data_IF_444451667083
#
_entry.id   IF_444451667083
#
_cell.length_a   1.000
_cell.length_b   1.000
_cell.length_c   1.000
_cell.angle_alpha   90.00
_cell.angle_beta   90.00
_cell.angle_gamma   90.00
#
_symmetry.space_group_name_H-M   'P 1'
#
loop_
_entity.id
_entity.type
_entity.pdbx_description
1 polymer ?
#
# COMPACT_ATOMS: atom_id res chain seq x y z
N UNK A 1 4.44 18.27 -63.53
CA UNK A 1 4.59 17.01 -62.81
C UNK A 1 5.03 17.08 -60.91
N UNK A 2 4.33 17.21 -59.64
CA UNK A 2 4.68 17.57 -58.80
C UNK A 2 5.28 16.18 -57.94
N UNK A 3 6.78 16.64 -57.51
CA UNK A 3 7.88 15.49 -57.38
C UNK A 3 7.48 14.75 -56.44
N UNK A 4 6.48 15.26 -55.25
CA UNK A 4 5.79 14.37 -53.86
C UNK A 4 5.08 13.25 -54.26
N UNK A 5 4.51 13.37 -55.82
CA UNK A 5 3.46 12.26 -56.48
C UNK A 5 4.69 11.06 -56.79
N UNK A 6 5.65 11.29 -56.73
CA UNK A 6 6.35 10.00 -58.11
C UNK A 6 6.64 8.54 -57.01
N UNK A 7 6.14 8.03 -57.56
CA UNK A 7 5.88 6.05 -57.06
C UNK A 7 7.64 6.32 -56.14
N UNK A 8 8.78 6.72 -56.33
CA UNK A 8 10.25 6.10 -55.59
C UNK A 8 9.93 7.19 -54.35
N UNK A 9 9.40 7.92 -54.44
CA UNK A 9 9.89 9.49 -53.22
C UNK A 9 8.49 8.65 -52.19
N UNK A 10 7.42 8.05 -52.40
CA UNK A 10 5.93 7.34 -52.02
C UNK A 10 6.79 6.33 -50.97
N UNK A 11 7.64 5.26 -51.96
CA UNK A 11 7.76 4.36 -51.48
C UNK A 11 9.25 4.50 -50.11
N UNK A 12 10.47 5.67 -50.47
CA UNK A 12 11.52 6.00 -49.53
C UNK A 12 10.27 6.56 -48.45
N UNK A 13 9.84 7.61 -48.34
CA UNK A 13 8.96 8.50 -47.51
C UNK A 13 7.81 7.26 -46.41
N UNK A 14 7.64 6.24 -47.12
CA UNK A 14 6.46 5.64 -46.25
C UNK A 14 8.31 4.42 -45.98
N UNK A 15 9.16 4.10 -46.12
CA UNK A 15 9.98 3.17 -45.17
C UNK A 15 10.30 3.72 -44.55
N UNK A 16 10.66 4.99 -44.71
CA UNK A 16 11.44 6.69 -43.74
C UNK A 16 9.84 6.19 -42.10
N UNK A 17 8.97 6.43 -42.70
CA UNK A 17 7.96 6.88 -41.94
C UNK A 17 7.95 5.80 -40.81
N UNK A 18 7.72 3.94 -41.54
CA UNK A 18 7.90 2.54 -40.75
C UNK A 18 8.85 2.62 -40.20
N UNK A 19 9.99 2.97 -40.47
CA UNK A 19 11.41 2.73 -39.80
C UNK A 19 11.12 3.61 -38.37
N UNK A 20 10.64 4.75 -38.64
CA UNK A 20 10.80 5.76 -37.51
C UNK A 20 10.04 5.33 -36.58
N UNK A 21 8.47 5.26 -36.90
CA UNK A 21 7.73 4.10 -36.23
C UNK A 21 8.27 3.25 -35.61
N UNK A 22 8.93 2.01 -35.93
CA UNK A 22 9.42 0.92 -35.31
C UNK A 22 10.58 1.40 -34.21
N UNK A 23 11.21 2.27 -34.76
CA UNK A 23 12.66 3.03 -34.11
C UNK A 23 11.99 3.96 -32.74
N UNK A 24 10.79 4.31 -32.71
CA UNK A 24 10.04 4.98 -31.87
C UNK A 24 9.67 3.58 -30.60
N UNK A 25 9.07 2.51 -31.58
CA UNK A 25 8.18 1.38 -30.96
C UNK A 25 9.36 0.88 -30.14
N UNK A 26 11.35 0.48 -30.90
CA UNK A 26 11.62 -0.26 -29.88
C UNK A 26 12.78 1.02 -28.85
N UNK A 27 12.52 2.44 -29.46
CA UNK A 27 13.44 2.77 -28.20
C UNK A 27 12.56 3.17 -27.32
N UNK A 28 11.59 3.06 -27.09
CA UNK A 28 10.35 3.72 -26.21
C UNK A 28 9.87 2.25 -25.15
N UNK A 29 10.33 1.12 -25.59
CA UNK A 29 10.50 0.22 -25.13
C UNK A 29 8.59 -0.50 -25.80
N UNK A 30 8.65 -1.74 -26.02
CA UNK A 30 7.48 -2.52 -26.53
C UNK A 30 6.36 -1.97 -25.91
N UNK A 31 4.89 -1.76 -26.25
CA UNK A 31 3.56 -1.39 -26.36
C UNK A 31 3.61 -1.67 -24.94
N UNK A 32 3.02 -1.10 -23.77
CA UNK A 32 2.80 -1.50 -22.25
C UNK A 32 1.78 -2.51 -22.69
N UNK A 33 1.76 -3.71 -22.23
CA UNK A 33 0.97 -5.14 -22.03
C UNK A 33 -0.25 -4.69 -21.10
N UNK A 34 -1.39 -5.12 -22.12
CA UNK A 34 -2.76 -4.36 -21.28
C UNK A 34 -3.19 -5.76 -20.36
N UNK A 35 -3.54 -5.37 -18.82
CA UNK A 35 -4.39 -6.13 -17.53
C UNK A 35 -5.27 -7.04 -18.45
N UNK A 36 -5.08 -7.96 -18.48
CA UNK A 36 -6.07 -9.24 -18.48
C UNK A 36 -6.98 -9.99 -17.82
N UNK A 37 -8.41 -8.79 -17.74
CA UNK A 37 -9.17 -8.88 -16.79
C UNK A 37 -9.60 -10.17 -17.04
N UNK A 38 -10.71 -10.59 -15.59
CA UNK A 38 -11.45 -11.90 -15.74
C UNK A 38 -12.25 -11.30 -14.53
N UNK A 39 -13.85 -11.89 -15.20
CA UNK A 39 -14.60 -11.22 -14.43
C UNK A 39 -15.27 -12.73 -13.74
N UNK A 40 -15.24 -12.82 -12.62
CA UNK A 40 -16.12 -13.79 -11.14
C UNK A 40 -17.51 -13.33 -11.11
N UNK A 41 -18.04 -13.54 -12.14
CA UNK A 41 -20.16 -13.75 -12.87
C UNK A 41 -20.65 -14.86 -12.66
N UNK A 42 -20.47 -15.56 -11.51
CA UNK A 42 -21.28 -17.15 -11.26
C UNK A 42 -22.49 -16.49 -10.54
N UNK A 43 -23.20 -17.91 -11.22
CA UNK A 43 -24.71 -17.46 -10.47
C UNK A 43 -24.95 -17.33 -9.27
N UNK A 44 -23.84 -18.02 -8.77
CA UNK A 44 -23.88 -18.60 -7.00
C UNK A 44 -23.15 -17.14 -6.24
N UNK A 45 -23.15 -16.10 -6.88
CA UNK A 45 -22.68 -14.69 -6.63
C UNK A 45 -23.65 -14.30 -6.16
N UNK A 46 -23.17 -13.29 -4.96
CA UNK A 46 -24.16 -12.14 -4.62
C UNK A 46 -24.51 -11.25 -5.78
N UNK A 47 -25.86 -11.06 -6.15
CA UNK A 47 -26.12 -9.87 -6.80
C UNK A 47 -26.35 -8.41 -6.48
N UNK A 48 -25.65 -8.22 -5.12
CA UNK A 48 -26.24 -6.82 -4.23
C UNK A 48 -24.86 -5.94 -5.15
N UNK A 49 -24.61 -5.03 -4.71
CA UNK A 49 -23.47 -4.23 -5.15
C UNK A 49 -22.52 -4.58 -3.97
N UNK A 50 -21.56 -3.71 -4.23
CA UNK A 50 -20.66 -3.25 -3.48
C UNK A 50 -20.79 -1.53 -2.79
N UNK A 51 -20.47 -1.45 -1.36
CA UNK A 51 -20.75 -0.25 -1.01
C UNK A 51 -20.00 1.16 -1.42
N UNK A 52 -21.06 2.16 -1.78
CA UNK A 52 -20.48 3.45 -2.49
C UNK A 52 -19.05 4.42 -1.40
N UNK A 53 -18.27 3.74 -2.15
CA UNK A 53 -17.10 4.33 -1.27
C UNK A 53 -16.23 5.09 -1.78
N UNK A 54 -15.45 6.47 -1.80
CA UNK A 54 -14.37 7.36 -2.61
C UNK A 54 -13.03 6.68 -2.01
N UNK A 55 -13.19 6.27 -1.14
CA UNK A 55 -11.90 5.37 -0.46
C UNK A 55 -11.23 3.98 -0.03
N UNK A 56 -10.49 3.80 -0.57
CA UNK A 56 -9.94 2.41 -0.31
C UNK A 56 -8.73 2.06 0.11
N UNK A 57 -8.63 1.13 1.18
CA UNK A 57 -7.20 1.11 1.86
C UNK A 57 -7.17 -0.83 1.97
N UNK A 58 -6.41 -1.25 1.52
CA UNK A 58 -6.17 -2.66 2.35
C UNK A 58 -5.09 -2.76 3.19
N UNK A 59 -5.17 -4.09 3.96
CA UNK A 59 -4.48 -4.42 4.92
C UNK A 59 -4.20 -6.06 4.42
N UNK A 60 -3.04 -6.37 3.87
CA UNK A 60 -2.13 -7.40 3.80
C UNK A 60 -2.39 -8.99 4.58
N UNK A 61 -2.64 -9.89 4.15
CA UNK A 61 -3.08 -11.05 5.32
C UNK A 61 -2.11 -12.21 4.72
N UNK A 62 -1.47 -13.29 5.20
CA UNK A 62 -0.70 -14.55 4.42
C UNK A 62 -1.67 -15.16 3.34
N UNK A 63 -3.21 -15.22 3.63
CA UNK A 63 -3.65 -16.11 2.53
C UNK A 63 -5.24 -15.01 2.08
N UNK A 64 -4.68 -13.22 1.82
CA UNK A 64 -5.35 -12.88 1.27
C UNK A 64 -5.24 -11.26 1.61
N UNK A 65 -6.19 -10.24 1.44
CA UNK A 65 -6.14 -8.90 2.02
C UNK A 65 -7.77 -8.47 2.33
N UNK A 66 -7.58 -7.90 3.29
CA UNK A 66 -8.62 -7.25 3.92
C UNK A 66 -8.67 -5.97 3.02
N UNK A 67 -9.84 -5.80 2.30
CA UNK A 67 -10.53 -4.67 1.82
C UNK A 67 -11.12 -3.40 2.67
N UNK A 68 -10.76 -2.58 3.27
CA UNK A 68 -11.81 -1.57 3.43
C UNK A 68 -12.33 -0.61 2.21
N UNK A 69 -13.12 -0.29 2.42
CA UNK A 69 -13.79 1.08 1.83
C UNK A 69 -14.68 1.76 2.08
N UNK A 70 -14.54 3.15 2.09
CA UNK A 70 -14.71 4.01 3.34
C UNK A 70 -15.20 5.44 2.71
N UNK A 71 -16.35 5.76 2.88
CA UNK A 71 -17.12 7.08 2.67
C UNK A 71 -16.46 8.20 2.95
N UNK A 72 -16.53 9.48 1.74
CA UNK A 72 -15.70 10.46 2.12
C UNK A 72 -16.46 11.15 3.34
N UNK A 73 -16.03 12.01 3.94
CA UNK A 73 -16.47 12.45 5.14
C UNK A 73 -16.91 14.22 4.69
N UNK A 74 -17.46 14.52 4.36
CA UNK A 74 -17.64 15.80 3.48
C UNK A 74 -18.58 15.98 2.00
N UNK A 75 -19.05 15.50 1.32
CA UNK A 75 -20.03 16.17 0.43
C UNK A 75 -21.11 17.43 1.10
N UNK A 76 -20.66 18.02 0.48
CA UNK A 76 -21.52 19.42 0.58
C UNK A 76 -22.38 19.16 -0.77
N UNK A 77 -23.50 19.26 0.02
CA UNK A 77 -24.64 19.42 -1.26
C UNK A 77 -25.18 20.68 -1.76
N UNK A 78 -24.69 21.41 -2.42
CA UNK A 78 -25.10 23.02 -2.97
C UNK A 78 -26.90 22.94 -3.49
N UNK A 79 -27.78 23.35 -3.36
CA UNK A 79 -28.91 23.60 -3.75
C UNK A 79 -28.88 24.44 -4.78
N UNK A 80 -30.02 24.50 -5.62
CA UNK A 80 -30.26 25.29 -6.70
C UNK A 80 -30.55 27.14 -6.29
N UNK A 81 -30.09 27.15 -5.29
CA UNK A 81 -30.11 28.68 -4.24
C UNK A 81 -28.49 29.06 -3.73
N UNK A 82 -27.45 28.03 -4.35
CA UNK A 82 -26.44 28.12 -3.62
C UNK A 82 -25.85 27.78 -1.90
N UNK A 83 -26.79 27.13 -1.53
CA UNK A 83 -26.97 27.12 -0.10
C UNK A 83 -25.96 25.61 0.08
N UNK A 84 -24.84 25.50 0.67
CA UNK A 84 -24.36 24.67 1.19
C UNK A 84 -24.47 23.70 2.18
N UNK A 85 -25.05 22.69 2.22
CA UNK A 85 -25.68 21.72 3.19
C UNK A 85 -24.32 20.79 3.09
N UNK A 86 -23.79 20.08 4.43
CA UNK A 86 -23.04 19.64 5.17
C UNK A 86 -24.27 18.04 5.60
N UNK A 87 -23.44 17.10 5.00
CA UNK A 87 -24.52 16.03 5.11
C UNK A 87 -23.60 15.05 6.28
N UNK A 88 -24.56 15.29 7.90
CA UNK A 88 -23.70 15.02 9.16
C UNK A 88 -23.81 13.59 8.88
N UNK A 89 -23.72 12.75 8.08
CA UNK A 89 -23.45 11.21 8.00
C UNK A 89 -21.90 11.30 8.71
N UNK A 90 -22.81 10.51 9.94
CA UNK A 90 -20.95 9.66 10.43
C UNK A 90 -20.49 8.73 9.66
N UNK A 91 -19.14 8.87 9.29
CA UNK A 91 -18.21 8.36 8.46
C UNK A 91 -18.93 6.59 8.56
N UNK A 92 -19.40 5.66 7.14
CA UNK A 92 -19.79 4.47 7.13
C UNK A 92 -18.67 3.87 6.16
N UNK A 93 -18.28 2.83 6.92
CA UNK A 93 -16.75 1.63 6.00
C UNK A 93 -17.54 0.45 5.61
N UNK A 94 -17.70 -0.23 4.74
CA UNK A 94 -17.36 -1.39 4.62
C UNK A 94 -16.63 -2.40 4.43
N UNK A 95 -16.11 -3.94 5.26
CA UNK A 95 -15.19 -4.67 5.17
C UNK A 95 -15.18 -5.90 4.06
N UNK A 96 -14.39 -6.14 2.98
CA UNK A 96 -14.11 -7.29 2.45
C UNK A 96 -13.19 -7.82 2.41
N UNK A 97 -13.05 -9.02 2.18
CA UNK A 97 -11.99 -10.16 2.14
C UNK A 97 -11.97 -10.99 1.32
N UNK A 98 -10.76 -10.99 0.49
CA UNK A 98 -10.19 -11.52 -1.18
C UNK A 98 -9.66 -12.44 -0.80
N UNK A 99 -9.85 -13.76 -0.50
CA UNK A 99 -8.39 -14.59 -0.74
C UNK A 99 -8.42 -15.79 -2.25
N UNK A 100 -8.07 -16.88 -2.10
CA UNK A 100 -8.78 -18.13 -3.41
C UNK A 100 -9.96 -17.99 -3.10
N UNK A 101 -10.42 -18.31 -2.38
CA UNK A 101 -11.71 -18.33 -2.54
C UNK A 101 -13.29 -17.39 -3.17
N UNK A 102 -12.16 -15.84 -3.55
CA UNK A 102 -12.42 -14.76 -3.96
C UNK A 102 -13.34 -13.69 -2.94
N UNK A 103 -13.54 -12.90 -2.92
CA UNK A 103 -14.35 -11.70 -2.51
C UNK A 103 -15.57 -12.05 -1.42
N UNK A 104 -15.46 -11.44 -0.55
CA UNK A 104 -16.57 -11.57 0.47
C UNK A 104 -16.69 -10.69 0.91
N UNK A 105 -17.38 -10.69 1.46
CA UNK A 105 -18.68 -9.35 2.80
C UNK A 105 -17.76 -9.62 3.80
N UNK A 106 -17.47 -8.71 4.82
CA UNK A 106 -16.94 -9.24 6.20
C UNK A 106 -18.22 -8.46 7.03
N UNK A 107 -17.83 -6.77 7.26
CA UNK A 107 -18.83 -6.53 7.95
C UNK A 107 -19.26 -4.52 7.38
N UNK A 108 -19.95 -4.47 7.60
CA UNK A 108 -20.23 -2.79 7.69
C UNK A 108 -20.56 -2.60 9.22
N UNK A 109 -19.80 -1.05 9.03
CA UNK A 109 -19.56 0.07 10.33
C UNK A 109 -19.55 1.40 9.85
N UNK A 110 -19.72 1.66 11.40
CA UNK A 110 -20.32 3.47 11.56
C UNK A 110 -19.28 3.97 12.48
N UNK A 111 -18.65 5.50 11.77
CA UNK A 111 -17.88 6.13 12.39
C UNK A 111 -16.38 5.53 11.87
N UNK A 112 -15.55 6.14 12.74
CA UNK A 112 -14.18 6.10 12.07
C UNK A 112 -13.22 4.78 12.13
N UNK A 113 -13.16 4.53 11.16
CA UNK A 113 -11.70 2.78 10.78
C UNK A 113 -10.58 3.58 10.80
N UNK A 114 -9.84 3.74 12.14
CA UNK A 114 -8.23 3.79 12.32
C UNK A 114 -7.34 2.91 11.42
N UNK A 115 -7.34 1.67 11.85
CA UNK A 115 -6.03 0.44 11.29
C UNK A 115 -7.16 -0.64 11.16
N UNK A 116 -5.89 -1.43 10.81
CA UNK A 116 -5.89 -3.41 11.01
C UNK A 116 -5.08 -4.09 11.22
N UNK A 117 -4.79 -5.09 11.53
CA UNK A 117 -3.67 -5.94 11.12
C UNK A 117 -4.37 -6.95 11.15
N UNK A 118 -3.96 -7.90 10.19
CA UNK A 118 -4.28 -9.26 9.89
C UNK A 118 -2.97 -10.18 9.68
N UNK A 119 -3.08 -10.77 10.14
CA UNK A 119 -1.95 -12.23 10.36
C UNK A 119 -2.50 -13.54 10.17
N UNK A 120 -1.89 -14.71 9.71
CA UNK A 120 -2.51 -15.85 9.86
C UNK A 120 -4.30 -15.78 9.24
N UNK A 121 -4.89 -16.54 10.13
CA UNK A 121 -6.42 -16.46 9.79
C UNK A 121 -7.81 -15.49 10.80
N UNK A 122 -6.66 -14.47 11.22
CA UNK A 122 -7.48 -13.64 11.91
C UNK A 122 -7.08 -12.06 11.74
N UNK A 123 -7.76 -11.28 11.36
CA UNK A 123 -7.89 -9.99 11.69
C UNK A 123 -8.40 -8.92 12.71
N UNK A 124 -7.44 -8.30 13.39
CA UNK A 124 -7.81 -7.34 14.27
C UNK A 124 -8.14 -5.64 13.82
N UNK A 125 -9.10 -5.34 14.18
CA UNK A 125 -9.87 -4.24 13.72
C UNK A 125 -9.55 -3.07 14.70
N UNK A 126 -9.27 -1.73 14.34
CA UNK A 126 -8.88 -0.83 15.28
C UNK A 126 -10.04 0.53 15.14
N UNK A 127 -10.79 0.40 15.48
CA UNK A 127 -12.45 1.61 15.39
C UNK A 127 -12.11 2.81 16.29
N UNK A 128 -13.41 3.61 15.86
CA UNK A 128 -12.87 5.17 16.89
C UNK A 128 -14.13 4.07 17.97
N UNK A 129 -14.64 3.02 18.30
CA UNK A 129 -15.78 2.81 19.60
C UNK A 129 -14.63 1.91 20.03
N UNK A 130 -13.91 0.94 19.32
CA UNK A 130 -13.28 -0.23 20.65
C UNK A 130 -12.34 -0.83 19.02
N UNK A 131 -11.92 -2.02 19.54
CA UNK A 131 -11.39 -3.32 18.98
C UNK A 131 -12.07 -4.25 18.36
N UNK A 132 -12.14 -5.10 17.49
CA UNK A 132 -12.87 -5.85 16.80
C UNK A 132 -12.03 -6.87 16.12
N UNK A 133 -12.42 -8.52 16.55
CA UNK A 133 -12.08 -9.65 15.86
C UNK A 133 -12.46 -10.28 15.14
N UNK A 134 -11.87 -10.62 13.71
CA UNK A 134 -12.42 -11.64 12.51
C UNK A 134 -11.36 -12.45 12.46
N UNK A 135 -12.31 -13.93 12.84
CA UNK A 135 -11.64 -15.26 12.79
C UNK A 135 -11.81 -14.78 11.01
N UNK A 136 -10.82 -15.27 10.15
CA UNK A 136 -10.96 -15.45 8.57
C UNK A 136 -11.03 -16.87 8.34
N UNK A 137 -10.50 -18.23 9.17
CA UNK A 137 -10.95 -19.83 9.05
C UNK A 137 -12.36 -20.20 9.36
N UNK A 138 -13.05 -19.30 10.34
CA UNK A 138 -14.19 -19.43 10.55
C UNK A 138 -15.26 -18.57 9.70
N UNK A 139 -14.88 -17.67 9.46
CA UNK A 139 -15.73 -16.32 8.62
C UNK A 139 -16.27 -15.75 9.94
N UNK A 140 -16.02 -15.96 11.13
CA UNK A 140 -16.58 -14.67 12.38
C UNK A 140 -16.22 -13.37 12.66
N UNK A 141 -17.19 -13.03 13.29
CA UNK A 141 -16.71 -11.22 13.80
C UNK A 141 -17.37 -11.49 15.27
N UNK A 142 -16.07 -11.32 15.84
CA UNK A 142 -16.72 -11.23 17.56
C UNK A 142 -16.93 -9.97 17.41
N UNK A 143 -17.41 -10.35 18.93
CA UNK A 143 -18.02 -8.79 19.46
C UNK A 143 -17.23 -7.44 20.05
N UNK A 144 -17.83 -6.42 19.63
CA UNK A 144 -16.67 -4.83 19.69
C UNK A 144 -16.61 -5.23 21.08
N UNK A 145 -15.25 -4.99 21.42
CA UNK A 145 -14.56 -4.81 22.99
C UNK A 145 -14.06 -2.96 22.64
N UNK A 146 -14.90 -2.27 23.83
CA UNK A 146 -15.08 -1.04 23.62
C UNK A 146 -13.78 -0.33 24.02
N UNK A 147 -13.42 0.80 23.93
CA UNK A 147 -11.75 1.31 24.76
C UNK A 147 -12.60 1.83 25.69
N UNK A 148 -11.36 1.63 26.76
CA UNK A 148 -11.12 2.16 28.23
C UNK A 148 -12.05 3.61 28.21
N UNK A 149 -12.87 3.96 29.04
CA UNK A 149 -12.95 5.40 28.92
C UNK A 149 -12.15 5.94 30.44
N UNK A 150 -11.70 7.21 29.86
CA UNK A 150 -10.60 7.73 31.30
C UNK A 150 -11.90 8.54 31.84
N UNK A 151 -11.21 9.11 33.20
CA UNK A 151 -12.20 9.80 33.73
C UNK A 151 -13.24 11.23 33.36
N UNK A 152 -12.34 11.60 32.81
CA UNK A 152 -12.81 12.93 31.44
C UNK A 152 -13.39 12.32 30.59
N UNK A 153 -13.89 11.46 30.08
CA UNK A 153 -14.91 11.13 28.83
C UNK A 153 -13.93 10.93 27.86
N UNK A 154 -12.80 10.76 27.72
CA UNK A 154 -12.01 10.89 26.47
C UNK A 154 -11.51 9.39 26.59
N UNK A 155 -11.61 8.32 25.30
CA UNK A 155 -11.13 7.31 25.34
C UNK A 155 -9.68 6.87 25.49
N UNK A 156 -9.16 5.29 25.95
CA UNK A 156 -7.70 5.74 26.34
C UNK A 156 -6.87 4.72 24.76
N UNK A 157 -6.75 4.86 23.79
CA UNK A 157 -6.48 4.71 22.46
C UNK A 157 -5.55 5.20 22.38
N UNK A 158 -3.66 5.05 21.79
CA UNK A 158 -2.93 5.41 20.63
C UNK A 158 -3.81 6.34 19.73
N UNK A 159 -3.02 7.32 19.98
CA UNK A 159 -3.66 8.03 18.33
C UNK A 159 -2.55 7.93 17.25
N UNK A 160 -1.48 7.25 17.16
CA UNK A 160 -0.70 6.62 16.47
C UNK A 160 -1.60 5.46 15.79
N UNK A 161 -2.79 5.11 15.88
CA UNK A 161 -3.60 4.01 15.03
C UNK A 161 -4.57 4.75 13.89
N UNK A 162 -4.35 6.19 14.04
CA UNK A 162 -4.94 6.87 13.39
C UNK A 162 -4.60 6.82 11.83
N UNK A 163 -3.41 7.39 11.55
CA UNK A 163 -2.56 7.82 10.89
C UNK A 163 -0.89 7.10 10.75
N UNK A 164 -0.61 6.31 11.62
CA UNK A 164 0.26 5.30 12.02
C UNK A 164 0.58 3.99 10.87
N UNK A 165 1.37 3.17 11.07
CA UNK A 165 1.93 2.07 10.42
C UNK A 165 1.96 0.92 11.17
N UNK A 166 0.94 0.28 11.32
CA UNK A 166 0.83 -0.89 11.74
C UNK A 166 1.47 -2.68 11.32
N UNK A 167 2.55 -2.70 12.14
CA UNK A 167 3.64 -3.87 12.34
C UNK A 167 3.49 -5.21 12.23
N UNK A 168 3.77 -6.33 12.01
CA UNK A 168 3.81 -7.66 13.06
C UNK A 168 4.85 -8.15 12.73
N UNK A 169 5.53 -8.92 14.17
CA UNK A 169 6.62 -9.67 14.21
C UNK A 169 6.20 -10.86 14.70
N UNK A 170 6.26 -11.18 13.61
CA UNK A 170 6.07 -13.11 13.78
C UNK A 170 7.14 -13.66 14.65
N UNK A 171 8.59 -13.17 14.69
CA UNK A 171 9.81 -13.71 15.90
C UNK A 171 9.45 -13.37 16.87
N UNK A 172 8.85 -11.85 17.56
CA UNK A 172 9.05 -11.97 18.80
C UNK A 172 7.25 -11.65 19.22
N UNK A 173 6.23 -12.26 17.93
CA UNK A 173 4.63 -12.25 18.32
C UNK A 173 4.03 -10.96 18.70
N UNK A 174 4.65 -9.99 18.58
CA UNK A 174 4.10 -8.64 18.97
C UNK A 174 3.99 -7.36 17.42
N UNK A 175 3.13 -7.05 17.76
CA UNK A 175 2.48 -5.90 17.12
C UNK A 175 3.47 -4.59 17.33
N UNK A 176 3.34 -3.93 16.72
CA UNK A 176 4.56 -2.63 16.53
C UNK A 176 4.02 -1.85 15.56
N UNK A 177 3.47 -0.57 16.48
CA UNK A 177 2.43 0.84 16.06
C UNK A 177 3.79 1.87 16.07
N UNK A 178 3.70 2.38 14.78
CA UNK A 178 5.14 3.17 14.38
C UNK A 178 4.57 4.34 13.71
N UNK A 179 4.56 5.80 14.02
CA UNK A 179 4.33 7.67 13.36
C UNK A 179 6.18 7.86 13.36
N UNK A 180 5.69 9.16 13.02
CA UNK A 180 7.01 9.99 13.02
C UNK A 180 7.46 10.29 14.60
N UNK A 181 6.69 10.27 15.75
CA UNK A 181 6.29 10.60 16.92
C UNK A 181 6.32 9.55 17.63
N UNK A 182 5.91 8.42 17.64
CA UNK A 182 6.22 7.07 18.59
C UNK A 182 5.95 5.85 18.18
N UNK A 183 6.85 5.37 18.65
CA UNK A 183 6.94 3.52 18.00
C UNK A 183 6.73 3.04 19.61
N UNK A 184 4.95 2.24 19.57
CA UNK A 184 4.44 1.48 20.62
C UNK A 184 4.40 -0.27 20.06
N UNK A 185 4.70 -0.51 20.81
CA UNK A 185 4.77 -2.29 20.90
C UNK A 185 3.53 -3.24 21.92
N UNK A 186 2.49 -4.36 21.18
CA UNK A 186 1.93 -5.11 21.97
C UNK A 186 1.94 -6.07 21.63
N UNK A 187 1.65 -6.82 22.77
CA UNK A 187 1.72 -8.56 22.80
C UNK A 187 0.44 -9.30 22.98
N UNK A 188 -0.44 -8.64 23.21
CA UNK A 188 -2.25 -8.89 23.30
C UNK A 188 -2.80 -8.42 22.04
N UNK A 189 -2.22 -8.00 21.28
CA UNK A 189 -3.40 -7.80 19.84
C UNK A 189 -3.85 -6.08 20.04
N UNK A 190 -3.09 -5.52 20.48
CA UNK A 190 -3.39 -3.69 20.81
C UNK A 190 -5.01 -4.18 21.76
N UNK A 191 -4.99 -5.10 22.75
CA UNK A 191 -5.40 -4.51 24.16
C UNK A 191 -4.73 -3.54 25.13
N UNK A 192 -3.99 -3.72 25.27
CA UNK A 192 -2.39 -2.95 26.21
C UNK A 192 -1.79 -2.96 25.05
N UNK A 193 -0.85 -1.83 25.33
CA UNK A 193 0.42 -0.65 24.43
C UNK A 193 1.50 -0.28 25.12
N UNK A 194 2.34 -0.84 25.32
CA UNK A 194 3.65 -0.58 26.21
C UNK A 194 4.06 0.77 24.91
N UNK A 195 4.46 1.80 25.78
CA UNK A 195 5.81 3.18 25.16
C UNK A 195 6.86 2.43 25.36
N UNK A 196 7.28 2.51 23.79
CA UNK A 196 8.58 2.08 23.38
C UNK A 196 9.46 3.08 23.76
N UNK A 197 9.53 4.16 22.38
CA UNK A 197 10.26 4.94 22.28
C UNK A 197 9.76 6.61 21.50
N UNK A 198 10.55 7.66 21.89
CA UNK A 198 9.71 8.92 20.85
C UNK A 198 10.94 8.51 19.82
N UNK A 199 10.13 8.42 18.32
CA UNK A 199 10.94 8.32 17.56
C UNK A 199 11.69 9.47 16.78
N UNK A 200 11.16 10.52 17.05
CA UNK A 200 12.27 11.75 16.53
C UNK A 200 13.42 12.17 17.74
N UNK A 201 13.21 11.90 18.58
CA UNK A 201 14.29 11.89 20.12
C UNK A 201 15.57 11.10 19.98
N UNK A 202 15.03 9.67 19.72
CA UNK A 202 15.79 8.66 19.15
C UNK A 202 16.66 9.18 18.10
N UNK A 203 16.01 9.48 17.05
CA UNK A 203 16.73 10.32 15.68
C UNK A 203 17.74 11.07 16.10
N UNK A 204 17.04 12.06 17.09
CA UNK A 204 18.41 13.39 17.45
C UNK A 204 19.18 12.42 18.16
N UNK A 205 19.57 11.52 18.79
CA UNK A 205 20.62 11.27 19.23
C UNK A 205 21.48 10.75 18.31
N UNK A 206 21.18 10.60 17.12
CA UNK A 206 22.30 10.01 16.17
C UNK A 206 22.59 11.18 15.16
N UNK A 207 21.30 12.22 14.87
CA UNK A 207 21.72 13.20 14.12
C UNK A 207 21.25 14.76 14.91
N UNK A 208 22.42 15.24 15.03
CA UNK A 208 21.99 16.80 16.37
C UNK A 208 21.35 17.77 15.48
N UNK A 209 21.09 17.80 14.03
CA UNK A 209 20.56 18.79 13.42
C UNK A 209 19.44 19.01 13.45
N UNK A 210 17.95 20.08 13.31
CA UNK A 210 17.12 20.72 13.00
C UNK A 210 16.08 19.57 12.89
N UNK A 211 15.39 19.26 13.45
CA UNK A 211 14.26 18.45 12.91
C UNK A 211 13.16 19.45 11.82
N UNK A 212 13.76 19.31 10.57
CA UNK A 212 12.59 20.55 9.73
C UNK A 212 11.17 20.20 9.49
N UNK A 213 10.80 21.22 9.19
CA UNK A 213 8.98 20.53 8.59
C UNK A 213 8.87 19.09 7.68
N UNK A 214 9.77 19.21 6.88
CA UNK A 214 9.43 18.15 5.96
C UNK A 214 10.57 16.75 6.11
N UNK A 215 10.21 16.12 7.35
CA UNK A 215 10.64 14.87 7.61
C UNK A 215 10.34 13.67 7.02
N UNK A 216 10.79 12.57 6.70
CA UNK A 216 10.09 11.37 6.27
C UNK A 216 10.61 10.54 6.81
N UNK A 217 9.74 9.47 7.47
CA UNK A 217 9.57 7.91 8.46
C UNK A 217 9.39 7.35 7.19
N UNK A 218 10.21 5.87 7.36
CA UNK A 218 9.63 4.38 6.73
C UNK A 218 10.51 3.58 7.42
N UNK A 219 9.67 2.24 7.52
CA UNK A 219 9.54 1.34 8.86
C UNK A 219 9.74 0.15 7.88
N UNK A 220 10.17 -1.40 8.49
CA UNK A 220 10.37 -2.40 7.79
C UNK A 220 11.18 -3.60 9.35
N UNK A 221 10.44 -4.09 9.59
CA UNK A 221 11.08 -5.19 10.23
C UNK A 221 11.98 -6.29 9.62
N UNK A 222 12.66 -6.44 10.40
CA UNK A 222 14.09 -7.74 10.19
C UNK A 222 14.23 -8.50 11.61
N UNK A 223 13.88 -10.06 11.16
CA UNK A 223 13.57 -10.60 12.97
C UNK A 223 13.14 -9.94 13.78
N UNK A 224 13.52 -9.90 14.84
CA UNK A 224 13.54 -9.31 16.37
C UNK A 224 13.74 -7.84 16.14
N UNK A 225 13.85 -7.07 14.92
CA UNK A 225 14.29 -5.54 14.84
C UNK A 225 13.78 -4.89 14.11
N UNK A 226 12.76 -3.58 14.76
CA UNK A 226 12.69 -2.58 13.87
C UNK A 226 13.95 -2.09 13.40
N UNK A 227 13.82 -1.63 11.72
CA UNK A 227 14.52 -1.08 10.87
C UNK A 227 14.08 0.48 10.63
N UNK A 228 14.61 1.53 11.18
CA UNK A 228 13.74 3.20 10.32
C UNK A 228 14.52 3.58 9.79
N UNK A 229 14.28 3.85 8.33
CA UNK A 229 14.68 5.06 7.81
C UNK A 229 14.27 6.14 7.79
N UNK A 230 15.12 7.52 8.12
CA UNK A 230 14.95 8.86 8.08
C UNK A 230 15.58 9.39 7.24
N UNK A 231 14.71 10.33 6.69
CA UNK A 231 15.05 11.38 6.03
C UNK A 231 14.96 12.76 5.88
N UNK A 232 15.56 13.52 6.31
CA UNK A 232 16.22 14.94 6.57
C UNK A 232 15.61 15.52 5.13
N UNK A 233 15.06 16.82 5.08
CA UNK A 233 14.89 18.15 4.34
C UNK A 233 15.67 18.21 3.45
N UNK A 234 16.66 18.36 4.35
CA UNK A 234 17.90 18.98 3.45
C UNK A 234 19.24 18.09 3.30
N UNK A 235 19.09 16.57 3.82
CA UNK A 235 19.57 15.91 3.28
C UNK A 235 19.36 15.33 2.30
N UNK A 236 20.42 14.63 1.37
CA UNK A 236 20.02 13.73 0.27
C UNK A 236 20.16 12.29 0.71
N UNK A 237 20.89 12.09 2.22
CA UNK A 237 20.93 10.87 2.74
C UNK A 237 19.69 10.55 3.69
N UNK A 238 20.14 8.87 3.84
CA UNK A 238 19.04 8.57 4.74
C UNK A 238 19.60 8.13 6.17
N UNK A 239 19.40 8.30 7.66
CA UNK A 239 20.31 7.55 8.25
C UNK A 239 19.03 6.38 8.80
N UNK A 240 19.91 5.09 8.75
CA UNK A 240 19.38 3.65 9.10
C UNK A 240 19.48 3.81 10.74
N UNK A 241 18.34 3.27 11.30
CA UNK A 241 18.64 2.62 12.88
C UNK A 241 17.84 1.56 13.12
N UNK A 242 19.03 0.40 13.23
CA UNK A 242 18.36 -0.86 13.56
C UNK A 242 18.00 -0.55 15.42
N UNK A 243 16.68 -0.58 15.90
CA UNK A 243 15.94 -0.98 17.20
C UNK A 243 15.33 -2.28 17.34
N UNK A 244 16.56 -2.89 18.40
CA UNK A 244 15.95 -4.47 18.71
C UNK A 244 14.43 -4.47 19.45
N UNK A 245 13.79 -5.18 19.11
CA UNK A 245 12.11 -4.69 19.93
C UNK A 245 11.71 -5.65 21.37
N UNK A 246 13.13 -6.54 21.84
CA UNK A 246 12.91 -7.25 22.78
C UNK A 246 13.69 -6.57 23.77
N UNK A 247 14.89 -5.89 23.99
CA UNK A 247 15.83 -5.12 24.90
C UNK A 247 15.45 -3.41 24.52
N UNK A 248 14.62 -3.23 23.70
CA UNK A 248 14.01 -1.59 22.99
C UNK A 248 15.95 -0.20 23.27
N UNK A 249 16.83 -1.79 22.62
CA UNK A 249 18.07 -0.78 22.49
C UNK A 249 18.26 -0.84 20.99
N UNK A 250 19.00 0.39 20.39
CA UNK A 250 19.06 0.98 19.17
C UNK A 250 20.98 -0.02 19.41
N UNK A 251 20.51 -1.01 18.36
CA UNK A 251 22.19 -2.22 17.77
C UNK A 251 22.54 -1.49 17.04
N UNK A 252 22.33 -1.04 15.91
CA UNK A 252 23.18 -0.57 14.93
C UNK A 252 22.70 1.02 14.68
N UNK A 253 23.80 1.95 13.88
CA UNK A 253 23.17 3.02 12.94
C UNK A 253 23.94 3.43 11.78
N UNK A 254 23.21 4.00 10.73
CA UNK A 254 24.34 4.10 9.86
C UNK A 254 23.75 5.16 8.57
N UNK A 255 24.91 5.69 7.92
CA UNK A 255 23.84 6.94 6.95
C UNK A 255 24.36 5.92 5.28
N UNK A 256 23.52 5.95 4.86
CA UNK A 256 22.78 5.56 3.30
C UNK A 256 22.81 6.41 2.62
N UNK A 257 24.01 6.52 1.48
CA UNK A 257 24.59 7.40 0.52
C UNK A 257 23.17 7.63 -0.79
N UNK A 258 22.01 7.59 -0.21
CA UNK A 258 20.79 7.52 -0.85
C UNK A 258 19.70 7.98 -0.17
N UNK A 259 18.90 8.49 -0.71
CA UNK A 259 17.51 8.59 0.32
C UNK A 259 16.28 7.73 -0.13
N UNK A 260 15.85 6.97 0.72
CA UNK A 260 14.66 5.95 0.56
C UNK A 260 13.55 6.76 0.10
N UNK A 261 12.66 6.41 -0.41
CA UNK A 261 11.33 7.12 -1.08
C UNK A 261 9.94 6.07 -0.06
N UNK A 262 10.23 4.98 -0.48
CA UNK A 262 9.15 3.74 -0.19
C UNK A 262 9.92 3.03 0.09
N UNK A 263 9.31 1.73 0.73
CA UNK A 263 9.86 0.44 1.75
C UNK A 263 8.42 -0.16 1.39
N UNK A 264 8.83 -1.77 0.95
CA UNK A 264 7.72 -2.75 0.82
C UNK A 264 8.44 -3.87 1.20
N UNK A 265 7.70 -4.49 2.44
CA UNK A 265 7.79 -6.00 2.72
C UNK A 265 7.10 -7.44 2.69
N UNK A 266 7.63 -8.22 2.36
CA UNK A 266 7.09 -9.35 1.84
C UNK A 266 6.89 -9.98 3.12
N UNK A 267 5.72 -11.79 3.40
CA UNK A 267 5.54 -11.99 4.03
C UNK A 267 6.98 -12.98 4.69
N UNK A 268 8.29 -13.29 3.63
CA UNK A 268 9.48 -13.58 3.81
C UNK A 268 10.30 -12.95 4.47
N UNK A 269 10.14 -11.35 4.95
CA UNK A 269 10.47 -10.35 5.96
C UNK A 269 11.73 -10.12 4.42
N UNK A 270 11.71 -10.16 3.31
CA UNK A 270 12.80 -9.96 2.47
C UNK A 270 12.14 -7.88 2.20
N UNK A 271 12.91 -7.21 2.26
CA UNK A 271 12.90 -5.76 2.51
C UNK A 271 13.26 -5.15 0.92
N UNK A 272 12.30 -4.33 0.40
CA UNK A 272 12.55 -3.51 -0.59
C UNK A 272 12.36 -2.07 -0.69
N UNK A 273 13.61 -1.03 -1.73
CA UNK A 273 12.95 0.22 -0.97
C UNK A 273 13.40 0.89 -2.54
N UNK A 274 12.50 1.88 -2.75
CA UNK A 274 12.74 2.56 -3.55
C UNK A 274 13.56 3.59 -3.22
N UNK A 275 14.81 3.63 -3.75
CA UNK A 275 15.49 4.59 -3.67
C UNK A 275 16.19 6.07 -4.54
N UNK A 276 16.62 6.95 -4.48
CA UNK A 276 17.14 8.29 -5.05
C UNK A 276 18.66 8.18 -4.49
N UNK A 277 19.36 8.38 -5.18
CA UNK A 277 20.97 8.59 -5.45
C UNK A 277 21.44 9.95 -5.12
N UNK A 278 22.18 10.37 -3.43
CA UNK A 278 22.06 11.36 -3.41
C UNK A 278 22.39 12.78 -4.56
N UNK A 279 24.09 12.13 -4.74
CA UNK A 279 24.53 12.72 -5.83
C UNK A 279 23.99 12.85 -7.35
N UNK A 280 23.42 12.53 -7.89
CA UNK A 280 22.55 12.49 -9.54
C UNK A 280 21.31 12.21 -9.46
N UNK A 281 20.59 12.52 -8.42
CA UNK A 281 19.29 12.24 -8.22
C UNK A 281 18.41 10.86 -9.26
N UNK A 282 19.10 9.64 -9.47
CA UNK A 282 19.02 8.70 -9.89
C UNK A 282 18.05 7.90 -9.02
N UNK A 283 16.76 7.14 -9.90
CA UNK A 283 15.86 6.52 -8.96
C UNK A 283 16.73 5.44 -9.23
N UNK A 284 16.12 4.09 -7.82
CA UNK A 284 16.57 2.93 -7.93
C UNK A 284 16.12 2.37 -7.41
N UNK A 285 15.71 0.95 -7.69
CA UNK A 285 14.89 -0.10 -6.55
C UNK A 285 16.17 -0.87 -5.91
N UNK A 286 15.88 -0.91 -4.54
CA UNK A 286 17.48 -1.74 -3.96
C UNK A 286 16.83 -3.04 -2.89
N UNK A 287 17.63 -3.76 -2.77
CA UNK A 287 17.40 -4.87 -2.01
C UNK A 287 17.94 -4.76 -0.56
N UNK A 288 16.89 -4.11 0.47
CA UNK A 288 18.49 -4.70 1.47
C UNK A 288 18.10 -6.15 2.32
N UNK A 289 19.76 -6.77 2.21
CA UNK A 289 20.07 -7.89 2.43
C UNK A 289 20.09 -7.79 4.22
N UNK A 290 20.13 -9.32 4.68
CA UNK A 290 19.76 -9.85 6.21
C UNK A 290 21.20 -9.32 7.07
N UNK A 291 22.23 -8.56 6.52
CA UNK A 291 23.40 -8.01 6.57
C UNK A 291 23.40 -6.72 7.02
N UNK A 292 22.13 -6.17 6.46
CA UNK A 292 21.93 -5.08 5.87
C UNK A 292 22.61 -3.94 4.89
N UNK A 293 23.54 -5.09 3.99
CA UNK A 293 24.09 -4.44 2.61
C UNK A 293 22.51 -4.11 1.42
N UNK A 294 23.05 -3.12 0.39
CA UNK A 294 22.19 -3.48 -0.22
C UNK A 294 22.41 -3.09 -1.82
N UNK A 295 22.03 -4.50 -1.92
CA UNK A 295 21.80 -4.54 -3.57
C UNK A 295 21.14 -3.68 -4.32
N UNK A 296 21.39 -3.08 -5.60
CA UNK A 296 20.54 -2.74 -6.79
C UNK A 296 20.53 -3.75 -7.15
N UNK A 297 18.31 -4.01 -6.84
CA UNK A 297 17.53 -4.99 -7.94
C UNK A 297 17.57 -4.16 -9.45
N UNK A 298 17.18 -2.61 -9.58
CA UNK A 298 16.72 -2.44 -10.99
C UNK A 298 17.16 -0.60 -11.01
N UNK A 299 17.83 -0.16 -11.85
CA UNK A 299 18.28 0.79 -12.16
C UNK A 299 16.92 1.59 -13.18
N UNK A 300 16.10 2.89 -13.00
CA UNK A 300 15.52 3.48 -13.58
C UNK A 300 16.10 4.65 -14.51
N UNK A 301 17.32 5.39 -13.72
CA UNK A 301 17.99 6.12 -13.95
C UNK A 301 17.09 7.46 -13.49
N UNK A 302 16.77 8.70 -14.36
CA UNK A 302 16.19 10.00 -14.02
C UNK A 302 14.60 9.56 -13.91
N UNK A 303 14.31 8.49 -14.77
CA UNK A 303 12.71 8.45 -14.54
C UNK A 303 12.52 8.08 -12.81
N UNK A 304 11.68 8.53 -12.06
CA UNK A 304 10.95 8.38 -11.50
C UNK A 304 10.29 7.40 -10.75
N UNK A 305 10.20 6.44 -9.70
CA UNK A 305 9.43 5.55 -9.50
C UNK A 305 8.70 5.74 -8.45
N UNK A 306 7.28 5.00 -8.12
CA UNK A 306 6.49 4.84 -6.73
C UNK A 306 5.57 3.96 -7.00
N UNK A 307 4.88 3.91 -5.92
CA UNK A 307 3.46 2.79 -5.55
C UNK A 307 4.50 0.97 -5.53
N UNK A 308 5.52 1.33 -4.46
CA UNK A 308 6.08 0.02 -4.44
C UNK A 308 5.18 -0.74 -4.12
N UNK A 309 4.76 -2.27 -4.91
CA UNK A 309 4.03 -3.73 -3.94
C UNK A 309 4.86 -4.51 -4.03
N UNK A 310 4.66 -5.62 -3.21
CA UNK A 310 5.89 -6.77 -3.38
C UNK A 310 5.16 -7.97 -2.83
N UNK A 311 4.86 -9.05 -3.52
CA UNK A 311 4.96 -10.55 -2.85
C UNK A 311 5.67 -11.45 -3.09
N UNK A 312 5.40 -12.97 -2.71
CA UNK A 312 6.43 -13.61 -1.74
C UNK A 312 7.25 -13.78 -3.49
N UNK A 313 7.07 -13.74 -4.52
CA UNK A 313 7.42 -13.85 -6.56
C UNK A 313 7.64 -12.88 -7.00
N UNK A 314 7.03 -11.69 -7.14
CA UNK A 314 6.89 -10.43 -7.90
C UNK A 314 7.10 -9.10 -7.28
N UNK A 315 7.69 -8.33 -7.50
CA UNK A 315 7.77 -7.16 -7.08
C UNK A 315 7.32 -5.96 -8.17
N UNK A 316 6.33 -4.95 -7.90
CA UNK A 316 5.86 -4.09 -8.85
C UNK A 316 5.75 -2.97 -8.30
N UNK A 317 6.37 -2.13 -9.31
CA UNK A 317 5.93 -0.30 -9.26
C UNK A 317 5.76 0.63 -10.58
N UNK A 318 5.45 1.70 -10.53
CA UNK A 318 5.29 2.67 -11.48
C UNK A 318 6.61 3.15 -11.77
N UNK A 319 6.84 3.30 -13.08
CA UNK A 319 7.92 3.89 -13.43
C UNK A 319 7.61 5.07 -14.35
N UNK A 320 7.90 6.51 -14.33
CA UNK A 320 7.44 7.30 -15.15
C UNK A 320 7.06 8.83 -14.26
N UNK A 321 6.94 9.73 -15.17
CA UNK A 321 6.12 11.29 -14.87
C UNK A 321 4.94 11.19 -15.20
N UNK A 322 3.36 12.04 -14.52
CA UNK A 322 2.35 11.99 -14.86
C UNK A 322 1.38 11.14 -15.87
N UNK A 323 1.14 11.52 -17.06
CA UNK A 323 0.53 10.99 -18.05
C UNK A 323 1.45 9.45 -18.86
N UNK A 324 2.87 9.56 -18.44
CA UNK A 324 3.20 8.83 -19.51
C UNK A 324 3.60 7.48 -18.34
N UNK A 325 3.16 7.17 -16.96
CA UNK A 325 3.39 6.30 -16.48
C UNK A 325 3.26 4.81 -16.55
N UNK A 326 3.97 3.60 -16.56
CA UNK A 326 3.92 2.41 -16.75
C UNK A 326 3.65 1.78 -15.88
N UNK A 327 3.50 0.88 -15.17
CA UNK A 327 3.72 -0.45 -14.22
C UNK A 327 4.77 -1.41 -14.75
N UNK A 328 5.66 -1.68 -13.66
CA UNK A 328 6.86 -2.69 -14.33
C UNK A 328 6.47 -3.43 -12.70
N UNK A 329 6.49 -4.88 -13.49
CA UNK A 329 6.03 -5.95 -12.80
C UNK A 329 7.63 -6.99 -13.24
N UNK A 330 8.30 -7.01 -12.27
CA UNK A 330 9.47 -7.66 -11.98
C UNK A 330 9.00 -9.27 -11.07
N UNK A 331 9.19 -10.51 -11.90
CA UNK A 331 9.72 -11.59 -11.43
C UNK A 331 10.69 -11.70 -10.29
N UNK A 332 10.78 -11.48 -9.33
CA UNK A 332 11.74 -11.77 -8.18
C UNK A 332 12.84 -13.16 -8.54
N UNK A 333 12.20 -14.43 -9.33
CA UNK A 333 13.15 -15.30 -9.64
C UNK A 333 14.25 -15.09 -10.42
N UNK A 334 13.41 -14.71 -11.41
CA UNK A 334 14.52 -14.48 -13.07
C UNK A 334 14.85 -13.00 -12.74
N UNK A 335 14.45 -11.86 -11.82
CA UNK A 335 15.06 -10.78 -12.30
C UNK A 335 14.53 -9.77 -13.82
N UNK A 336 13.30 -10.52 -14.40
CA UNK A 336 13.12 -9.86 -15.49
C UNK A 336 11.91 -8.83 -15.27
N UNK A 337 11.49 -7.95 -16.22
CA UNK A 337 10.17 -7.33 -15.92
C UNK A 337 9.74 -7.73 -17.42
N UNK A 338 7.98 -7.25 -16.91
CA UNK A 338 7.44 -6.77 -18.22
C UNK A 338 6.69 -5.19 -17.63
N UNK A 339 6.16 -4.64 -18.70
CA UNK A 339 5.98 -3.18 -18.98
C UNK A 339 4.33 -3.15 -19.14
N UNK A 340 3.32 -2.61 -18.04
CA UNK A 340 1.84 -2.93 -18.28
C UNK A 340 1.73 -1.32 -17.85
N UNK A 341 0.08 -1.18 -18.45
CA UNK A 341 -0.38 -0.06 -18.38
C UNK A 341 -0.47 0.22 -17.14
N UNK A 342 -0.91 1.43 -16.78
CA UNK A 342 -0.47 2.09 -15.53
C UNK A 342 -1.67 1.46 -14.21
N UNK A 343 -1.40 1.10 -12.93
CA UNK A 343 -2.33 0.77 -12.19
C UNK A 343 -2.89 2.17 -11.78
N UNK A 344 -4.36 1.87 -11.95
CA UNK A 344 -5.17 3.21 -11.42
C UNK A 344 -5.43 2.65 -9.56
N UNK A 345 -6.10 4.19 -8.87
CA UNK A 345 -6.69 3.73 -7.80
C UNK A 345 -7.79 2.73 -7.43
N UNK A 346 -8.80 2.17 -8.87
CA UNK A 346 -9.71 1.25 -8.28
C UNK A 346 -8.65 -0.37 -8.46
N UNK A 347 -7.32 -0.35 -8.76
CA UNK A 347 -6.47 -1.56 -8.45
C UNK A 347 -5.99 -1.56 -7.23
N UNK A 348 -6.30 -2.94 -6.38
CA UNK A 348 -5.61 -3.58 -5.47
C UNK A 348 -4.86 -4.32 -5.49
N UNK A 349 -3.95 -4.37 -5.11
CA UNK A 349 -3.00 -6.05 -5.52
C UNK A 349 -2.84 -6.64 -4.07
N UNK A 350 -3.39 -8.28 -4.23
CA UNK A 350 -3.14 -9.19 -3.34
C UNK A 350 -2.02 -9.73 -3.46
N UNK A 351 -1.11 -9.76 -2.34
CA UNK A 351 0.11 -10.21 -2.16
C UNK A 351 0.12 -11.78 -2.39
N UNK A 352 -0.41 -12.29 -1.62
CA UNK A 352 -0.79 -14.09 -1.03
C UNK A 352 -1.60 -14.36 -2.70
N UNK A 353 -2.01 -14.59 -3.43
CA UNK A 353 -2.73 -14.16 -5.07
C UNK A 353 -1.34 -13.46 -6.04
N UNK A 354 -1.04 -13.18 -5.89
CA UNK A 354 0.18 -12.58 -7.05
C UNK A 354 -1.39 -11.80 -8.09
N UNK A 355 -2.11 -11.23 -7.70
CA UNK A 355 -2.93 -10.64 -8.34
C UNK A 355 -3.63 -9.40 -8.24
N UNK A 356 -3.97 -8.35 -9.51
CA UNK A 356 -4.79 -7.31 -8.96
C UNK A 356 -6.35 -7.59 -9.09
N UNK A 357 -7.23 -6.56 -8.00
CA UNK A 357 -8.82 -7.19 -7.82
C UNK A 357 -9.54 -5.54 -8.41
N UNK A 358 -10.50 -5.66 -8.46
CA UNK A 358 -11.15 -4.30 -8.72
C UNK A 358 -12.84 -5.65 -8.10
N UNK A 359 -13.24 -4.02 -7.83
CA UNK A 359 -14.53 -4.64 -6.90
C UNK A 359 -15.55 -3.72 -8.14
N UNK A 360 -16.22 -4.43 -8.92
CA UNK A 360 -17.12 -3.94 -9.58
C UNK A 360 -18.02 -2.31 -9.07
N UNK A 361 -18.10 -1.16 -9.90
CA UNK A 361 -18.63 -0.11 -9.36
C UNK A 361 -20.15 -0.42 -9.71
N UNK A 362 -20.79 -0.73 -9.36
CA UNK A 362 -22.61 -1.25 -9.10
C UNK A 362 -22.67 -0.09 -8.55
N UNK A 363 -23.10 1.02 -8.88
CA UNK A 363 -23.99 2.42 -7.71
C UNK A 363 -24.91 1.84 -7.39
N UNK A 364 -25.05 1.63 -6.35
CA UNK A 364 -26.20 1.73 -5.20
C UNK A 364 -26.37 2.11 -3.90
N UNK A 365 -27.10 2.87 -3.71
CA UNK A 365 -26.74 3.73 -1.70
C UNK A 365 -27.98 2.51 -0.88
N UNK A 366 -28.32 1.47 -1.30
CA UNK A 366 -29.09 0.80 -1.03
C UNK A 366 -28.34 -0.16 0.51
N UNK A 367 -28.75 0.42 1.75
CA UNK A 367 -28.31 -0.47 2.71
C UNK A 367 -28.32 -2.47 2.27
N UNK A 368 -27.28 -2.58 1.89
CA UNK A 368 -27.86 -3.75 1.23
C UNK A 368 -27.02 -5.01 2.42
N UNK A 369 -28.17 -5.59 2.53
CA UNK A 369 -28.17 -6.84 3.67
C UNK A 369 -27.48 -8.33 2.84
N UNK A 370 -26.27 -7.48 2.82
CA UNK A 370 -25.09 -8.58 2.92
C UNK A 370 -24.72 -9.72 3.71
N UNK A 371 -25.14 -10.96 3.69
CA UNK A 371 -24.98 -11.74 4.87
C UNK A 371 -23.22 -11.72 5.01
N UNK A 372 -22.63 -12.10 6.02
CA UNK A 372 -21.50 -12.12 6.51
C UNK A 372 -20.92 -13.87 5.58
N UNK A 373 -19.76 -13.14 4.99
CA UNK A 373 -19.45 -14.62 4.18
C UNK A 373 -20.13 -14.63 3.18
N UNK A 374 -20.86 -13.65 2.45
CA UNK A 374 -21.54 -13.33 1.17
C UNK A 374 -20.62 -13.38 -0.24
N UNK A 375 -20.49 -14.17 -0.88
CA UNK A 375 -19.00 -14.12 -2.31
C UNK A 375 -19.90 -12.98 -2.54
N UNK A 376 -18.93 -11.78 -3.49
CA UNK A 376 -19.43 -11.01 -4.04
C UNK A 376 -18.57 -11.08 -5.83
N UNK A 377 -19.17 -10.77 -6.68
CA UNK A 377 -18.95 -10.47 -7.86
C UNK A 377 -17.43 -9.34 -8.39
N UNK A 378 -16.82 -10.21 -8.24
CA UNK A 378 -15.16 -8.99 -8.92
C UNK A 378 -14.40 -9.51 -10.29
N UNK A 379 -13.57 -8.38 -10.70
CA UNK A 379 -12.58 -8.46 -11.49
C UNK A 379 -11.40 -9.11 -11.39
N UNK A 380 -10.44 -10.02 -11.72
CA UNK A 380 -9.21 -9.52 -11.18
C UNK A 380 -8.27 -10.34 -12.57
N UNK A 381 -6.78 -9.41 -12.06
CA UNK A 381 -6.09 -9.86 -13.23
C UNK A 381 -4.79 -10.64 -12.48
N UNK A 382 -4.29 -11.77 -12.85
CA UNK A 382 -3.15 -12.59 -12.41
C UNK A 382 -2.08 -12.07 -12.97
N UNK A 383 -0.83 -12.01 -12.32
CA UNK A 383 0.25 -11.50 -12.53
C UNK A 383 0.81 -13.12 -13.44
N UNK A 384 1.48 -12.77 -14.13
CA UNK A 384 1.99 -14.50 -15.06
C UNK A 384 3.38 -14.06 -15.39
#
# INVERSE_FOLDING_TARGET
MNPFFRKPFIIITSLFILSLVLFYGVLFHGFATKWQWKNENASALSSFPYSRYDLRKTFNSSNGILIKTESDSGRYDVDIYGRLYRQDNQRKYTLYYSDKEGTRFVLQGQGSFYNAYCAFDKCVLFTEQGRQHIDLAEFTVADLIPWQETHDGHYRFPLTLIGGKLLFSQTTSQLVLVDNKTILTSLDEGESWEYSVNTEDLVKQYYAEDFGEFTQFHYALSGDSLIIFYNHHYTTNTLEITLNLVNKEVTQTRWLPLRVKEVAQNDKGEIYLIAQQASRDLYSVVQRQADGNLETFYESGYKYLNDLMISNDDLILNKGHNDDKVTLVFSLKTKKYTSYEKINDDMMFNPALSSFIRLFDNYGDEDTLLLLGERLKYSHASIK
#
